data_IF_898484870103
#
_entry.id   IF_898484870103
#
_cell.length_a   1.000
_cell.length_b   1.000
_cell.length_c   1.000
_cell.angle_alpha   90.00
_cell.angle_beta   90.00
_cell.angle_gamma   90.00
#
_symmetry.space_group_name_H-M   'P 1'
#
loop_
_entity.id
_entity.type
_entity.pdbx_description
1 polymer ?
#
# COMPACT_ATOMS: atom_id res chain seq x y z
N UNK A 1 27.35 -20.48 -2.16
CA UNK A 1 25.33 -20.72 -2.40
C UNK A 1 25.18 -19.26 -2.23
N UNK A 2 24.27 -18.99 -3.33
CA UNK A 2 24.10 -17.87 -3.20
C UNK A 2 22.56 -17.76 -2.20
N UNK A 3 22.83 -17.24 -0.99
CA UNK A 3 21.43 -16.97 -0.35
C UNK A 3 20.63 -15.99 -1.37
N UNK A 4 18.97 -16.66 -1.72
CA UNK A 4 17.89 -15.78 -2.18
C UNK A 4 17.53 -15.38 -0.76
N UNK A 5 17.57 -14.20 -0.23
CA UNK A 5 16.73 -13.53 0.05
C UNK A 5 14.89 -13.46 0.03
N UNK A 6 14.79 -14.52 0.59
CA UNK A 6 13.31 -14.75 -0.16
C UNK A 6 12.47 -13.92 1.32
N UNK A 7 12.15 -12.78 0.58
CA UNK A 7 11.06 -11.66 1.68
C UNK A 7 10.09 -12.73 2.03
N UNK A 8 9.99 -13.70 3.33
CA UNK A 8 8.84 -14.47 3.69
C UNK A 8 7.98 -13.11 4.12
N UNK A 9 6.53 -12.84 3.86
CA UNK A 9 5.76 -12.33 4.28
C UNK A 9 5.58 -12.39 5.54
N UNK A 10 5.46 -11.48 6.28
CA UNK A 10 5.46 -11.65 7.49
C UNK A 10 4.07 -11.27 7.82
N UNK A 11 3.57 -12.24 8.36
CA UNK A 11 2.12 -13.02 8.69
C UNK A 11 2.02 -11.55 10.16
N UNK A 12 1.63 -10.46 9.90
CA UNK A 12 1.44 -9.32 10.74
C UNK A 12 0.48 -8.42 10.82
N UNK A 13 -0.79 -8.83 10.37
CA UNK A 13 -2.11 -8.38 10.64
C UNK A 13 -2.49 -6.69 10.44
N UNK A 14 -2.12 -6.16 9.08
CA UNK A 14 -2.11 -4.73 9.00
C UNK A 14 -2.25 -5.14 7.81
N UNK A 15 -3.27 -5.14 7.36
CA UNK A 15 -3.88 -4.68 5.61
C UNK A 15 -3.16 -3.27 4.87
N UNK A 16 -1.98 -3.52 4.88
CA UNK A 16 -1.30 -2.75 3.82
C UNK A 16 -2.09 -2.16 2.81
N UNK A 17 -2.53 -1.50 2.61
CA UNK A 17 -3.46 -0.56 1.55
C UNK A 17 -2.68 0.11 0.69
N UNK A 18 -2.30 -0.43 -0.80
CA UNK A 18 -1.31 0.34 -1.84
C UNK A 18 -2.65 1.53 -2.25
N UNK A 19 -1.90 2.34 -1.89
CA UNK A 19 -3.00 3.36 -2.98
C UNK A 19 -2.28 4.16 -3.90
N UNK A 20 -2.68 4.03 -5.56
CA UNK A 20 -1.98 5.02 -6.38
C UNK A 20 -2.45 6.22 -6.10
N UNK A 21 -2.03 7.38 -5.82
CA UNK A 21 -2.51 8.57 -6.40
C UNK A 21 -2.10 9.73 -7.50
N UNK A 22 -1.29 9.18 -8.39
CA UNK A 22 -0.88 9.39 -9.74
C UNK A 22 -0.31 8.05 -10.60
N UNK A 23 -0.09 8.19 -11.43
CA UNK A 23 0.67 6.98 -12.74
C UNK A 23 1.87 6.94 -11.82
N UNK A 24 2.53 7.24 -11.46
CA UNK A 24 3.73 7.05 -10.86
C UNK A 24 4.20 7.12 -9.22
N UNK A 25 3.37 7.19 -8.58
CA UNK A 25 2.96 7.47 -7.14
C UNK A 25 2.64 6.68 -6.90
N UNK A 26 2.48 5.97 -5.97
CA UNK A 26 2.00 4.72 -4.97
C UNK A 26 2.16 4.78 -3.39
N UNK A 27 1.42 5.31 -2.34
CA UNK A 27 1.50 5.08 -1.26
C UNK A 27 1.06 3.92 -0.32
N UNK A 28 1.61 3.35 0.64
CA UNK A 28 1.66 2.49 1.39
C UNK A 28 0.53 3.19 2.55
N UNK A 29 -0.33 2.72 3.00
CA UNK A 29 -1.32 3.06 3.45
C UNK A 29 -1.67 1.83 4.49
N UNK A 30 -1.92 1.58 5.89
CA UNK A 30 -1.79 1.06 7.21
C UNK A 30 -3.24 1.23 7.82
N UNK A 31 -3.83 2.36 7.80
CA UNK A 31 -5.04 2.66 8.80
C UNK A 31 -6.36 3.14 7.69
N UNK A 32 -7.72 2.51 7.55
CA UNK A 32 -8.72 3.23 7.31
C UNK A 32 -8.78 4.61 7.61
N UNK A 33 -8.07 5.20 8.35
CA UNK A 33 -8.50 6.87 8.80
C UNK A 33 -8.00 6.84 7.54
N UNK A 34 -6.44 7.06 7.83
CA UNK A 34 -5.62 7.61 6.66
C UNK A 34 -5.79 7.11 4.80
N UNK A 35 -6.38 5.99 4.85
CA UNK A 35 -7.21 5.89 3.34
C UNK A 35 -8.05 6.61 2.38
N UNK A 36 -9.07 6.66 4.19
CA UNK A 36 -10.27 8.01 3.38
C UNK A 36 -9.24 9.49 3.67
N UNK A 37 -8.93 10.05 4.20
CA UNK A 37 -8.06 11.16 4.25
C UNK A 37 -7.25 11.43 2.80
N UNK A 38 -6.56 10.23 2.53
CA UNK A 38 -5.57 10.60 1.05
C UNK A 38 -7.17 9.97 -0.24
N UNK A 39 -7.50 9.74 -0.03
CA UNK A 39 -8.78 9.66 -1.02
C UNK A 39 -9.50 11.33 -1.24
N UNK A 40 -9.94 11.47 -0.16
CA UNK A 40 -10.48 13.02 -0.15
C UNK A 40 -9.31 13.96 -0.75
N UNK A 41 -7.97 13.89 -0.51
CA UNK A 41 -6.96 14.45 -0.60
C UNK A 41 -6.57 14.45 -2.37
N UNK A 42 -6.82 12.72 -2.74
CA UNK A 42 -6.84 12.12 -3.91
C UNK A 42 -7.91 11.85 -4.94
N UNK A 43 -8.70 12.98 -5.55
CA UNK A 43 -9.84 12.32 -5.83
C UNK A 43 -9.65 11.02 -6.85
N UNK A 44 -8.60 11.04 -7.23
CA UNK A 44 -8.50 10.31 -8.72
C UNK A 44 -7.70 8.81 -8.39
N UNK A 45 -7.16 8.90 -7.03
CA UNK A 45 -6.78 7.94 -6.49
C UNK A 45 -7.27 6.40 -6.17
N UNK A 46 -6.58 5.11 -6.36
CA UNK A 46 -7.34 4.12 -7.08
C UNK A 46 -6.31 3.20 -5.76
N UNK A 47 -7.25 2.40 -5.32
CA UNK A 47 -6.74 1.42 -4.42
C UNK A 47 -6.20 0.23 -5.42
N UNK A 48 -4.99 0.01 -5.11
CA UNK A 48 -4.45 -1.18 -6.06
C UNK A 48 -4.05 -2.07 -5.18
N UNK A 49 -4.47 -3.32 -5.41
CA UNK A 49 -4.80 -4.64 -4.25
C UNK A 49 -3.28 -5.12 -4.56
N UNK A 50 -2.87 -5.60 -3.30
CA UNK A 50 -1.37 -6.30 -3.13
C UNK A 50 -1.09 -7.85 -4.06
#
# INVERSE_FOLDING_TARGET
MKAKKQYKPTETGSDIIRLQVDRKTIILVRNKKALSMWMERYPNARVIAA
#
